data_IF_365821544398
#
_entry.id   IF_365821544398
#
_cell.length_a   1.000
_cell.length_b   1.000
_cell.length_c   1.000
_cell.angle_alpha   90.00
_cell.angle_beta   90.00
_cell.angle_gamma   90.00
#
_symmetry.space_group_name_H-M   'P 1'
#
loop_
_entity.id
_entity.type
_entity.pdbx_description
1 polymer ?
#
# COMPACT_ATOMS: atom_id res chain seq x y z
N UNK A 1 -6.74 21.11 39.07
CA UNK A 1 -7.14 20.95 38.06
C UNK A 1 -6.70 19.31 37.39
N UNK A 2 -5.20 19.19 37.72
CA UNK A 2 -4.25 18.32 37.25
C UNK A 2 -3.70 16.94 38.56
N UNK A 3 -4.65 16.70 38.94
CA UNK A 3 -4.61 15.67 40.28
C UNK A 3 -5.49 14.75 39.79
N UNK A 4 -6.55 14.82 38.83
CA UNK A 4 -7.82 13.91 39.42
C UNK A 4 -7.33 13.27 37.48
N UNK A 5 -6.46 13.45 36.68
CA UNK A 5 -6.22 12.77 35.87
C UNK A 5 -5.25 11.43 35.64
N UNK A 6 -4.31 11.88 36.60
CA UNK A 6 -3.08 10.75 37.15
C UNK A 6 -4.02 9.78 37.80
N UNK A 7 -5.20 9.83 38.63
CA UNK A 7 -5.70 8.88 38.87
C UNK A 7 -6.61 7.92 38.39
N UNK A 8 -7.54 8.65 37.55
CA UNK A 8 -8.36 7.97 36.81
C UNK A 8 -7.22 7.10 35.23
N UNK A 9 -6.46 7.73 35.20
CA UNK A 9 -5.46 6.68 34.25
C UNK A 9 -4.98 5.80 35.19
N UNK A 10 -5.13 5.52 36.30
CA UNK A 10 -4.20 4.53 36.94
C UNK A 10 -5.26 3.21 37.41
N UNK A 11 -6.17 3.85 37.56
CA UNK A 11 -7.54 2.90 37.74
C UNK A 11 -7.95 2.53 36.60
N UNK A 12 -7.84 2.73 35.62
CA UNK A 12 -8.04 1.98 33.83
C UNK A 12 -7.12 0.90 33.92
N UNK A 13 -5.64 1.48 33.95
CA UNK A 13 -4.69 0.70 33.88
C UNK A 13 -4.22 -0.90 35.10
N UNK A 14 -5.59 -0.53 35.84
CA UNK A 14 -5.51 -1.31 36.99
C UNK A 14 -6.48 -2.19 36.75
N UNK A 15 -7.88 -1.45 35.91
CA UNK A 15 -8.67 -2.72 35.61
C UNK A 15 -8.70 -3.55 34.53
N UNK A 16 -8.12 -2.82 33.31
CA UNK A 16 -7.44 -4.05 31.94
C UNK A 16 -6.62 -4.91 32.18
N UNK A 17 -5.83 -4.55 33.29
CA UNK A 17 -4.52 -5.42 33.35
C UNK A 17 -5.01 -6.47 34.23
N UNK A 18 -6.20 -6.93 34.84
CA UNK A 18 -6.59 -8.51 35.80
C UNK A 18 -7.29 -8.37 35.24
N UNK A 19 -8.59 -8.32 33.86
CA UNK A 19 -9.50 -9.05 33.51
C UNK A 19 -8.63 -9.72 32.56
N UNK A 20 -8.65 -11.40 33.29
CA UNK A 20 -8.65 -12.67 32.20
C UNK A 20 -10.19 -12.75 31.30
N UNK A 21 -10.37 -13.06 30.20
CA UNK A 21 -11.53 -13.16 29.42
C UNK A 21 -11.73 -14.62 29.03
N UNK A 22 -12.40 -15.62 29.64
CA UNK A 22 -11.88 -16.77 29.13
C UNK A 22 -13.51 -16.88 28.29
N UNK A 23 -13.01 -17.50 26.96
CA UNK A 23 -14.53 -17.99 25.86
C UNK A 23 -14.35 -19.37 25.56
N UNK A 24 -15.53 -19.64 26.10
CA UNK A 24 -15.73 -21.22 26.95
C UNK A 24 -16.15 -21.70 24.71
N UNK A 25 -15.75 -22.78 24.44
CA UNK A 25 -16.42 -23.56 23.30
C UNK A 25 -17.63 -24.52 23.44
N UNK A 26 -18.28 -24.63 22.51
CA UNK A 26 -19.24 -25.63 22.73
C UNK A 26 -19.31 -27.06 22.50
N UNK A 27 -20.03 -28.02 23.19
CA UNK A 27 -19.99 -29.25 23.85
C UNK A 27 -20.97 -29.83 22.89
N UNK A 28 -20.25 -31.44 22.57
CA UNK A 28 -21.51 -32.04 21.65
C UNK A 28 -22.88 -32.37 22.08
N UNK A 29 -23.81 -33.11 21.98
CA UNK A 29 -24.66 -33.64 22.36
C UNK A 29 -24.79 -34.98 21.95
N UNK A 30 -25.61 -36.04 23.00
CA UNK A 30 -25.54 -37.38 22.68
C UNK A 30 -27.10 -37.55 23.02
N UNK A 31 -27.83 -38.25 22.20
CA UNK A 31 -29.58 -38.14 23.31
C UNK A 31 -29.58 -40.14 23.55
N UNK A 32 -30.18 -40.05 25.14
CA UNK A 32 -30.53 -41.15 25.06
C UNK A 32 -32.18 -40.84 26.23
N UNK A 33 -33.44 -41.36 26.14
CA UNK A 33 -34.62 -41.52 26.80
C UNK A 33 -35.40 -40.98 27.65
N UNK A 34 -36.22 -40.90 27.37
CA UNK A 34 -37.66 -40.23 28.13
C UNK A 34 -38.69 -40.68 29.17
N UNK A 35 -39.75 -40.68 29.45
CA UNK A 35 -40.46 -39.65 30.07
C UNK A 35 -41.35 -40.07 31.63
N UNK A 36 -41.54 -39.23 32.20
CA UNK A 36 -42.84 -39.48 33.79
C UNK A 36 -42.75 -38.24 33.95
N UNK A 37 -44.11 -37.33 33.57
CA UNK A 37 -45.13 -36.12 34.42
C UNK A 37 -44.89 -34.82 33.43
N UNK A 38 -45.54 -34.58 32.92
CA UNK A 38 -46.51 -33.69 32.41
C UNK A 38 -46.23 -32.15 32.17
N UNK A 39 -46.64 -31.72 30.98
CA UNK A 39 -46.81 -30.34 30.17
C UNK A 39 -45.86 -29.29 29.57
N UNK A 40 -46.42 -29.61 28.35
CA UNK A 40 -45.56 -28.90 27.16
C UNK A 40 -44.58 -27.83 27.26
N UNK A 41 -43.55 -27.95 26.25
CA UNK A 41 -42.83 -27.19 25.79
C UNK A 41 -42.93 -25.83 24.90
N UNK A 42 -42.32 -24.47 25.74
CA UNK A 42 -41.64 -23.49 24.02
C UNK A 42 -40.40 -23.22 24.78
N UNK A 43 -39.17 -23.68 24.10
CA UNK A 43 -38.31 -23.09 24.66
C UNK A 43 -37.50 -22.36 24.12
N UNK A 44 -36.37 -21.57 24.79
CA UNK A 44 -35.06 -21.22 24.29
C UNK A 44 -33.92 -21.45 24.74
N UNK A 45 -33.20 -21.44 24.16
CA UNK A 45 -32.18 -22.36 24.76
C UNK A 45 -30.67 -21.41 25.66
N UNK A 46 -29.94 -21.73 26.07
CA UNK A 46 -29.11 -21.04 27.01
C UNK A 46 -28.90 -19.71 26.59
N UNK A 47 -29.03 -18.44 27.19
CA UNK A 47 -27.89 -17.36 27.16
C UNK A 47 -26.83 -17.42 27.71
N UNK A 48 -25.43 -17.39 27.39
CA UNK A 48 -24.27 -17.31 27.80
C UNK A 48 -24.07 -15.76 28.86
N UNK A 49 -24.23 -15.81 30.38
CA UNK A 49 -24.38 -15.08 31.18
C UNK A 49 -23.10 -14.89 31.52
N UNK A 50 -21.97 -12.97 31.06
CA UNK A 50 -20.94 -13.20 31.63
C UNK A 50 -20.85 -12.59 32.79
N UNK A 51 -20.53 -12.97 33.83
CA UNK A 51 -20.52 -12.82 35.24
C UNK A 51 -19.48 -11.94 35.27
N UNK A 52 -19.14 -10.39 36.23
CA UNK A 52 -18.29 -9.48 36.61
C UNK A 52 -18.74 -9.86 37.97
N UNK A 53 -17.66 -10.53 39.38
CA UNK A 53 -17.96 -10.46 40.34
C UNK A 53 -17.25 -8.82 40.90
N UNK A 54 -17.52 -7.96 41.78
CA UNK A 54 -16.61 -7.27 42.71
C UNK A 54 -17.38 -5.72 42.91
N UNK A 55 -17.92 -5.39 44.49
CA UNK A 55 -18.05 -3.91 44.77
C UNK A 55 -18.86 -2.86 43.94
N UNK A 56 -20.48 -3.38 44.85
CA UNK A 56 -21.78 -2.49 44.58
C UNK A 56 -21.02 -1.20 45.19
N UNK A 57 -20.67 -0.14 44.19
CA UNK A 57 -20.46 1.24 44.51
C UNK A 57 -21.41 2.28 43.18
N UNK A 58 -22.19 3.14 43.88
CA UNK A 58 -22.47 4.54 42.53
C UNK A 58 -21.43 5.25 41.61
N UNK A 59 -21.16 4.64 40.67
CA UNK A 59 -19.95 5.35 39.88
C UNK A 59 -20.57 6.24 38.89
N UNK A 60 -20.19 7.19 38.84
CA UNK A 60 -20.49 8.36 37.69
C UNK A 60 -19.05 7.56 37.15
N UNK A 61 -19.27 6.90 35.83
CA UNK A 61 -18.47 7.05 34.88
C UNK A 61 -19.03 8.19 34.34
N UNK A 62 -18.02 8.95 33.98
CA UNK A 62 -17.86 10.09 32.76
C UNK A 62 -17.94 9.63 31.84
N UNK A 63 -19.36 9.35 30.97
CA UNK A 63 -19.38 8.98 29.07
C UNK A 63 -18.93 10.26 28.58
N UNK A 64 -17.52 9.64 28.18
CA UNK A 64 -16.87 10.30 26.72
C UNK A 64 -18.21 10.19 25.89
N UNK A 65 -18.70 11.23 25.27
CA UNK A 65 -19.31 11.09 24.05
C UNK A 65 -18.84 10.84 22.85
N UNK A 66 -19.00 9.68 22.55
CA UNK A 66 -18.46 9.31 21.01
C UNK A 66 -19.80 9.10 20.28
N UNK A 67 -20.05 10.51 19.37
CA UNK A 67 -20.91 10.43 18.54
C UNK A 67 -20.80 9.10 17.13
N UNK A 68 -22.10 8.89 16.71
CA UNK A 68 -21.53 8.05 15.39
C UNK A 68 -21.19 8.82 14.35
N UNK A 69 -19.93 8.16 13.63
CA UNK A 69 -19.23 9.01 12.64
C UNK A 69 -20.08 9.40 11.50
N UNK A 70 -20.25 10.27 11.13
CA UNK A 70 -20.82 10.59 9.95
C UNK A 70 -19.55 11.09 8.31
N UNK A 71 -20.03 9.55 7.87
CA UNK A 71 -19.74 9.64 6.41
C UNK A 71 -18.44 8.78 6.39
N UNK A 72 -17.60 7.77 5.61
CA UNK A 72 -16.67 7.38 5.63
C UNK A 72 -15.30 8.50 5.07
N UNK A 73 -14.46 8.74 5.40
CA UNK A 73 -13.66 9.15 4.71
C UNK A 73 -12.68 8.49 4.01
N UNK A 74 -13.05 8.28 2.60
CA UNK A 74 -12.40 7.85 1.35
C UNK A 74 -11.59 8.60 0.70
N UNK A 75 -10.54 9.18 1.43
CA UNK A 75 -9.73 10.12 0.64
C UNK A 75 -8.48 10.64 1.55
N UNK A 76 -7.57 10.73 0.58
CA UNK A 76 -6.17 10.64 1.22
C UNK A 76 -5.13 9.49 2.38
N UNK A 77 -4.08 9.74 2.91
CA UNK A 77 -3.35 8.72 3.67
C UNK A 77 -4.63 8.36 5.05
N UNK A 78 -5.36 8.66 5.16
CA UNK A 78 -6.23 8.44 6.79
C UNK A 78 -7.38 7.28 5.71
N UNK A 79 -7.25 5.87 6.41
CA UNK A 79 -8.44 4.91 6.04
C UNK A 79 -9.48 5.01 7.17
N UNK A 80 -10.89 4.90 6.98
CA UNK A 80 -11.61 4.90 8.30
C UNK A 80 -12.62 3.74 7.79
N UNK A 81 -12.27 2.90 6.93
CA UNK A 81 -13.47 2.31 6.10
C UNK A 81 -13.62 1.15 7.73
N UNK A 82 -14.76 0.61 7.75
CA UNK A 82 -14.95 -0.44 8.16
C UNK A 82 -14.67 -1.74 8.19
N UNK A 83 -13.83 -1.96 7.44
CA UNK A 83 -13.37 -2.82 6.95
C UNK A 83 -11.29 -3.15 8.05
N UNK A 84 -11.50 -1.95 8.21
CA UNK A 84 -10.19 -1.20 9.33
C UNK A 84 -10.31 -1.87 10.46
N UNK A 85 -9.24 -2.89 10.77
CA UNK A 85 -9.81 -3.44 12.53
C UNK A 85 -8.95 -2.96 13.38
N UNK A 86 -7.68 -2.03 13.23
CA UNK A 86 -7.01 -1.79 14.22
C UNK A 86 -6.90 0.02 13.70
N UNK A 87 -6.14 0.28 15.14
CA UNK A 87 -5.61 1.85 15.17
C UNK A 87 -6.60 2.24 15.89
N UNK A 88 -6.63 3.66 15.88
CA UNK A 88 -7.47 4.39 17.05
C UNK A 88 -8.91 4.31 16.64
N UNK A 89 -9.88 4.25 17.61
CA UNK A 89 -11.26 4.13 18.25
C UNK A 89 -11.56 6.05 17.49
N UNK A 90 -12.43 6.06 16.52
CA UNK A 90 -13.17 7.53 15.71
C UNK A 90 -14.06 7.17 16.46
N UNK A 91 -14.64 6.43 16.39
CA UNK A 91 -16.26 6.09 16.96
C UNK A 91 -17.17 4.40 17.26
N UNK A 92 -18.19 4.51 16.60
CA UNK A 92 -19.04 2.94 16.66
C UNK A 92 -19.73 3.03 15.43
N UNK A 93 -20.47 2.00 15.22
CA UNK A 93 -21.81 1.77 14.35
C UNK A 93 -22.50 0.79 14.58
N UNK A 94 -23.50 0.50 14.36
CA UNK A 94 -24.95 -0.69 14.02
C UNK A 94 -24.27 -1.92 13.59
N UNK A 95 -23.70 -2.63 14.39
CA UNK A 95 -23.10 -3.88 13.26
C UNK A 95 -24.34 -4.48 11.83
N UNK A 96 -23.28 -4.98 11.01
CA UNK A 96 -24.43 -5.55 9.98
C UNK A 96 -24.72 -7.12 10.11
N UNK A 97 -24.23 -7.81 11.27
CA UNK A 97 -24.41 -8.78 11.31
C UNK A 97 -23.20 -9.50 12.71
N UNK A 98 -22.69 -10.66 12.75
CA UNK A 98 -21.30 -10.26 14.20
C UNK A 98 -20.79 -9.43 13.88
N UNK A 99 -20.71 -8.65 15.23
CA UNK A 99 -19.27 -7.49 15.22
C UNK A 99 -18.03 -8.05 15.45
N UNK A 100 -16.99 -7.69 14.75
CA UNK A 100 -15.84 -7.95 14.46
C UNK A 100 -14.89 -7.56 15.77
N UNK A 101 -15.85 -6.95 16.39
CA UNK A 101 -15.12 -5.38 17.10
C UNK A 101 -15.81 -4.92 18.39
N UNK A 102 -16.14 -5.31 19.48
CA UNK A 102 -17.50 -4.07 20.12
C UNK A 102 -16.79 -3.06 20.62
N UNK A 103 -17.72 -2.53 20.48
CA UNK A 103 -17.91 -1.22 21.20
C UNK A 103 -18.23 -0.52 22.65
N UNK A 104 -17.86 -0.94 23.24
CA UNK A 104 -18.38 -1.09 25.14
C UNK A 104 -18.90 -0.17 25.68
N UNK A 105 -18.22 0.93 25.68
CA UNK A 105 -19.17 2.16 26.50
C UNK A 105 -20.33 2.47 25.27
N UNK A 106 -20.31 2.54 24.15
CA UNK A 106 -21.33 3.00 23.27
C UNK A 106 -22.53 1.86 23.21
N UNK A 107 -22.29 0.40 23.50
CA UNK A 107 -23.20 -0.81 23.63
C UNK A 107 -24.27 -0.75 24.90
N UNK A 108 -23.29 -0.30 26.09
CA UNK A 108 -23.81 -0.06 27.23
C UNK A 108 -25.11 1.47 26.88
N UNK A 109 -24.52 2.27 26.61
CA UNK A 109 -25.10 3.18 26.21
C UNK A 109 -26.58 2.78 25.39
N UNK A 110 -26.18 2.16 24.19
CA UNK A 110 -27.48 1.66 23.73
C UNK A 110 -28.16 0.37 24.76
N UNK A 111 -27.90 -0.04 25.82
CA UNK A 111 -28.68 -1.51 26.55
C UNK A 111 -29.58 -0.26 27.75
N UNK A 112 -28.75 1.00 28.20
CA UNK A 112 -29.61 1.58 29.17
C UNK A 112 -30.20 2.61 28.31
N UNK A 113 -30.57 2.63 26.98
CA UNK A 113 -31.63 3.59 26.22
C UNK A 113 -32.82 3.12 25.96
N UNK A 114 -32.35 1.36 25.94
CA UNK A 114 -33.25 0.39 25.82
C UNK A 114 -34.56 -0.36 26.49
N UNK A 115 -33.78 0.59 28.07
CA UNK A 115 -34.79 0.17 28.99
C UNK A 115 -34.40 -1.03 30.09
N UNK A 116 -33.07 -1.68 29.59
CA UNK A 116 -32.55 -3.22 29.99
C UNK A 116 -32.18 -2.51 31.16
N UNK A 117 -32.75 -1.84 31.89
CA UNK A 117 -32.43 -2.26 33.59
C UNK A 117 -32.66 -2.87 34.15
N UNK A 118 -32.10 -3.91 35.04
CA UNK A 118 -32.38 -4.84 35.43
C UNK A 118 -33.16 -4.62 36.47
N UNK A 119 -34.31 -5.39 36.80
CA UNK A 119 -35.21 -4.82 38.36
C UNK A 119 -34.82 -4.67 39.17
N UNK A 120 -34.51 -3.97 40.43
CA UNK A 120 -33.48 -3.79 41.88
C UNK A 120 -32.08 -3.76 41.89
N UNK A 121 -31.41 -4.22 41.00
CA UNK A 121 -29.87 -4.08 40.74
C UNK A 121 -29.75 -3.79 39.65
N UNK A 122 -28.16 -2.80 40.25
CA UNK A 122 -27.19 -1.80 39.37
C UNK A 122 -26.98 -2.49 37.75
N UNK A 123 -27.58 -3.52 37.43
CA UNK A 123 -27.21 -4.39 36.23
C UNK A 123 -27.33 -3.97 35.33
N UNK A 124 -26.88 -3.32 33.79
CA UNK A 124 -27.56 -3.50 32.63
C UNK A 124 -27.18 -4.33 31.84
N UNK A 125 -28.33 -5.10 31.47
CA UNK A 125 -28.04 -6.13 30.57
C UNK A 125 -28.08 -5.77 29.36
N UNK A 126 -26.49 -6.66 28.30
CA UNK A 126 -26.73 -5.79 26.88
C UNK A 126 -26.90 -7.18 26.18
N UNK A 127 -27.89 -6.66 25.16
CA UNK A 127 -28.62 -7.69 24.11
C UNK A 127 -27.84 -7.71 23.12
N UNK A 128 -27.63 -8.23 22.13
CA UNK A 128 -27.40 -8.14 20.45
C UNK A 128 -27.07 -6.94 19.61
N UNK A 129 -28.40 -6.85 20.34
CA UNK A 129 -29.30 -5.43 19.87
C UNK A 129 -28.48 -4.31 19.84
N UNK A 130 -27.69 -4.45 21.70
CA UNK A 130 -27.15 -3.09 22.03
C UNK A 130 -26.14 -3.16 21.63
N UNK A 131 -25.31 -4.10 20.82
CA UNK A 131 -23.92 -4.06 20.38
C UNK A 131 -23.73 -2.63 19.78
N UNK A 132 -22.77 -2.77 19.54
CA UNK A 132 -22.42 -1.33 18.66
C UNK A 132 -20.49 -2.08 18.16
N UNK A 133 -20.38 -1.39 16.82
CA UNK A 133 -19.02 -2.34 16.59
C UNK A 133 -18.15 -0.83 16.49
N UNK A 134 -16.90 -1.21 16.88
CA UNK A 134 -15.53 -0.07 16.69
C UNK A 134 -15.09 0.04 14.91
N UNK A 135 -15.82 1.55 15.15
CA UNK A 135 -14.86 2.38 13.95
C UNK A 135 -13.66 2.74 14.05
N UNK A 136 -12.73 2.11 13.88
CA UNK A 136 -11.00 2.17 13.55
C UNK A 136 -11.04 3.35 12.22
N UNK A 137 -9.71 4.20 12.98
CA UNK A 137 -9.35 5.25 11.65
C UNK A 137 -8.08 4.70 11.71
N UNK A 138 -7.31 4.35 11.04
CA UNK A 138 -5.82 4.18 10.70
C UNK A 138 -5.56 5.40 9.44
N UNK A 139 -4.30 5.90 9.88
CA UNK A 139 -3.40 6.80 8.72
C UNK A 139 -2.18 5.64 8.25
N UNK A 140 -2.70 4.94 6.81
CA UNK A 140 -1.82 4.46 6.88
C UNK A 140 -0.48 5.04 5.79
N UNK A 141 0.63 4.16 6.20
CA UNK A 141 1.64 5.08 5.66
C UNK A 141 2.34 4.91 4.57
N UNK A 142 2.86 5.70 3.27
CA UNK A 142 3.16 5.57 2.29
C UNK A 142 4.04 4.62 2.10
N UNK A 143 4.00 3.52 1.06
CA UNK A 143 5.22 2.55 0.98
C UNK A 143 5.43 3.04 -0.41
N UNK A 144 6.63 3.39 -0.62
CA UNK A 144 7.20 3.51 -2.32
C UNK A 144 8.51 2.64 -2.52
N UNK A 145 8.44 2.31 -3.49
CA UNK A 145 9.41 1.26 -3.72
C UNK A 145 10.59 1.54 -5.09
N UNK A 146 11.22 2.25 -4.98
CA UNK A 146 12.08 2.93 -5.92
C UNK A 146 12.99 2.09 -7.18
N UNK A 147 12.77 1.96 -8.47
CA UNK A 147 13.39 1.75 -9.64
C UNK A 147 14.59 2.48 -9.70
N UNK A 148 15.57 2.43 -9.48
CA UNK A 148 16.60 3.51 -9.59
C UNK A 148 17.89 3.04 -11.10
N UNK A 149 17.58 3.78 -11.73
CA UNK A 149 19.34 3.18 -12.99
C UNK A 149 19.58 3.89 -12.72
N UNK A 150 21.00 2.65 -12.51
CA UNK A 150 22.73 3.02 -12.10
C UNK A 150 23.50 2.99 -12.78
N UNK A 151 23.12 3.65 -14.40
CA UNK A 151 23.73 3.75 -15.40
C UNK A 151 24.81 5.01 -15.41
N UNK A 152 25.77 5.41 -15.59
CA UNK A 152 27.06 6.73 -15.88
C UNK A 152 26.31 7.95 -16.07
N UNK A 153 25.03 8.10 -16.61
CA UNK A 153 24.26 9.04 -16.94
C UNK A 153 23.38 9.32 -15.76
N UNK A 154 22.78 8.94 -14.80
CA UNK A 154 22.15 8.31 -14.08
C UNK A 154 23.05 9.07 -12.16
N UNK A 155 23.79 9.18 -12.62
CA UNK A 155 25.27 9.47 -11.69
C UNK A 155 24.44 10.89 -10.79
N UNK A 156 24.53 12.02 -11.49
CA UNK A 156 24.17 13.31 -10.77
C UNK A 156 22.66 12.95 -10.25
N UNK A 157 21.10 12.26 -10.91
CA UNK A 157 20.26 12.26 -10.10
C UNK A 157 20.49 11.51 -9.26
N UNK A 158 20.77 10.12 -9.09
CA UNK A 158 21.43 9.41 -7.82
C UNK A 158 21.78 10.49 -6.63
N UNK A 159 22.55 11.47 -6.86
CA UNK A 159 22.84 11.50 -5.86
C UNK A 159 21.91 12.89 -5.47
N UNK A 160 21.16 13.66 -6.40
CA UNK A 160 20.26 14.56 -5.62
C UNK A 160 19.09 13.97 -4.88
N UNK A 161 18.97 12.26 -5.38
CA UNK A 161 17.68 11.80 -4.67
C UNK A 161 18.07 11.26 -3.65
N UNK A 162 19.46 11.29 -3.71
CA UNK A 162 20.20 10.87 -2.01
C UNK A 162 19.92 12.05 -1.03
N UNK A 163 20.34 13.15 -1.66
CA UNK A 163 20.07 14.36 -0.77
C UNK A 163 18.96 15.24 -1.05
N UNK A 164 17.81 14.66 -1.58
CA UNK A 164 16.65 15.01 -1.29
C UNK A 164 15.77 14.09 -0.03
N UNK A 165 16.18 12.30 -0.18
CA UNK A 165 16.06 11.00 1.24
C UNK A 165 16.26 12.13 2.05
N UNK A 166 17.62 12.68 2.47
CA UNK A 166 18.41 13.17 3.37
C UNK A 166 17.58 14.83 3.88
N UNK A 167 17.10 15.16 3.37
CA UNK A 167 16.25 16.43 3.23
C UNK A 167 15.33 15.94 4.12
N UNK A 168 14.72 14.90 3.35
CA UNK A 168 13.11 14.69 3.91
C UNK A 168 12.78 13.36 5.33
N UNK A 169 13.83 13.01 5.60
CA UNK A 169 14.20 11.85 6.59
C UNK A 169 12.95 11.83 7.63
N UNK A 170 13.42 13.36 8.44
CA UNK A 170 12.51 13.47 9.83
C UNK A 170 10.96 13.55 8.95
N UNK A 171 10.49 13.92 8.16
CA UNK A 171 9.40 13.79 8.26
C UNK A 171 8.62 12.85 7.49
N UNK A 172 9.51 11.79 6.78
CA UNK A 172 8.82 10.02 6.18
C UNK A 172 9.01 9.55 7.20
N UNK A 173 10.41 9.77 8.46
CA UNK A 173 10.52 9.32 9.82
C UNK A 173 9.58 9.17 10.65
N UNK A 174 8.80 10.65 10.63
CA UNK A 174 7.08 11.03 11.37
C UNK A 174 5.98 10.65 11.05
N UNK A 175 6.23 10.76 9.85
CA UNK A 175 4.54 9.62 9.20
C UNK A 175 4.79 8.20 8.80
N UNK A 176 6.00 7.66 9.47
CA UNK A 176 6.27 6.35 9.36
C UNK A 176 6.40 5.34 7.85
N UNK A 177 6.66 6.36 7.04
CA UNK A 177 6.28 6.26 5.54
C UNK A 177 8.02 5.08 5.72
N UNK A 178 7.79 4.51 4.12
CA UNK A 178 8.34 3.14 3.71
C UNK A 178 8.86 3.48 2.69
N UNK A 179 10.27 3.61 2.45
CA UNK A 179 10.87 3.57 1.16
C UNK A 179 11.90 2.56 0.62
N UNK A 180 11.76 2.03 0.08
CA UNK A 180 12.47 0.39 -0.59
C UNK A 180 13.06 1.18 -1.85
N UNK A 181 14.20 0.59 -2.51
CA UNK A 181 15.24 1.32 -3.83
C UNK A 181 15.20 -0.52 -4.52
N UNK A 182 15.40 -0.59 -5.48
CA UNK A 182 15.87 -1.46 -6.36
C UNK A 182 16.78 -1.02 -7.38
N UNK A 183 17.93 -1.20 -6.92
CA UNK A 183 18.87 -0.74 -8.30
C UNK A 183 19.41 -1.57 -9.35
N UNK A 184 19.24 -0.97 -10.59
CA UNK A 184 19.54 -1.53 -11.95
C UNK A 184 21.37 -1.56 -12.13
N UNK A 185 21.49 -2.75 -12.08
CA UNK A 185 22.92 -2.53 -12.21
C UNK A 185 23.52 -3.76 -13.12
N UNK A 186 24.61 -3.69 -13.91
CA UNK A 186 25.22 -4.90 -14.74
C UNK A 186 24.22 -5.47 -15.32
N UNK A 187 24.45 -7.04 -15.44
CA UNK A 187 23.29 -8.01 -15.46
C UNK A 187 21.95 -7.97 -15.21
N UNK A 188 22.22 -7.40 -14.20
CA UNK A 188 20.19 -7.65 -13.17
C UNK A 188 20.19 -6.50 -12.35
N UNK A 189 18.66 -6.61 -11.95
CA UNK A 189 18.12 -5.65 -10.59
C UNK A 189 18.70 -6.36 -9.48
N UNK A 190 19.08 -5.63 -8.29
CA UNK A 190 19.57 -6.11 -6.91
C UNK A 190 18.67 -5.09 -6.26
N UNK A 191 18.08 -5.44 -5.09
CA UNK A 191 17.56 -4.55 -3.96
C UNK A 191 19.22 -3.76 -2.88
N UNK A 192 18.51 -2.33 -3.32
CA UNK A 192 19.80 -1.57 -2.67
C UNK A 192 18.79 -1.53 -1.13
N UNK A 193 17.82 -1.38 -0.77
CA UNK A 193 17.16 -1.72 0.59
C UNK A 193 15.67 -2.09 0.26
N UNK A 194 15.30 -3.15 1.45
CA UNK A 194 14.18 -3.26 1.75
C UNK A 194 13.17 -2.28 2.40
N UNK A 195 11.76 -2.08 1.37
CA UNK A 195 11.03 -0.95 1.89
C UNK A 195 11.61 -0.65 3.92
N UNK A 196 11.69 0.69 4.03
CA UNK A 196 12.34 0.90 5.41
C UNK A 196 12.09 2.04 5.92
N UNK A 197 11.62 2.40 7.19
CA UNK A 197 11.26 3.70 7.57
C UNK A 197 12.95 4.61 7.95
N UNK A 198 14.04 3.67 8.30
CA UNK A 198 15.31 4.15 8.77
C UNK A 198 16.06 4.98 6.77
N UNK A 199 15.11 5.90 6.43
CA UNK A 199 15.70 6.49 5.39
C UNK A 199 17.28 7.20 5.57
N UNK A 200 17.36 7.48 6.57
CA UNK A 200 19.21 8.28 6.64
C UNK A 200 19.73 6.63 5.79
N UNK A 201 19.28 5.83 6.79
CA UNK A 201 20.67 4.58 6.28
C UNK A 201 20.55 4.01 4.87
N UNK A 202 19.06 4.16 3.91
CA UNK A 202 18.85 4.45 3.00
C UNK A 202 19.86 5.11 2.31
N UNK A 203 19.75 6.50 2.31
CA UNK A 203 20.15 7.86 1.58
C UNK A 203 21.84 7.54 1.42
N UNK A 204 22.63 7.51 2.60
CA UNK A 204 23.73 6.81 3.11
C UNK A 204 24.20 5.54 1.97
N UNK A 205 23.31 4.73 1.41
CA UNK A 205 23.60 3.68 1.14
C UNK A 205 23.60 4.17 -0.53
N UNK A 206 22.76 4.87 -1.18
CA UNK A 206 22.80 5.31 -2.23
C UNK A 206 23.92 6.13 -2.60
N UNK A 207 24.51 7.39 -1.89
CA UNK A 207 25.59 7.97 -1.99
C UNK A 207 26.55 6.91 -2.23
N UNK A 208 26.41 5.68 -1.86
CA UNK A 208 27.80 4.65 -2.05
C UNK A 208 27.89 3.73 -2.92
N UNK A 209 26.85 3.78 -3.67
CA UNK A 209 26.47 3.07 -4.86
C UNK A 209 27.93 3.36 -5.42
N UNK A 210 28.40 2.40 -6.51
CA UNK A 210 28.83 2.95 -7.33
C UNK A 210 28.13 2.65 -8.77
N UNK A 211 28.24 3.44 -10.16
CA UNK A 211 27.46 3.70 -10.86
C UNK A 211 28.09 2.86 -12.06
N UNK A 212 27.50 1.75 -12.57
CA UNK A 212 27.68 0.97 -13.57
C UNK A 212 26.82 0.53 -14.65
N UNK A 213 27.27 0.12 -15.91
CA UNK A 213 26.68 -1.13 -16.88
C UNK A 213 25.84 -1.02 -17.43
N UNK A 214 25.29 -1.74 -17.53
CA UNK A 214 23.70 -1.60 -18.11
C UNK A 214 22.02 -1.93 -17.13
N UNK A 215 21.61 -1.40 -18.67
CA UNK A 215 20.25 -1.78 -18.00
C UNK A 215 19.34 -2.88 -18.03
N UNK A 216 18.95 -3.57 -16.96
CA UNK A 216 18.20 -4.34 -16.69
C UNK A 216 16.85 -4.32 -16.52
N UNK A 217 16.29 -3.40 -16.69
CA UNK A 217 14.76 -2.68 -16.13
C UNK A 217 13.65 -3.35 -16.55
N UNK A 218 13.82 -4.57 -17.02
CA UNK A 218 12.02 -5.57 -16.76
C UNK A 218 12.51 -6.66 -15.76
N UNK A 219 13.90 -6.84 -15.11
CA UNK A 219 14.13 -7.19 -14.08
C UNK A 219 14.32 -6.44 -12.92
N UNK A 220 14.30 -5.22 -12.74
CA UNK A 220 13.99 -3.92 -11.87
C UNK A 220 12.24 -3.77 -11.23
N UNK A 221 11.74 -4.13 -12.77
CA UNK A 221 10.18 -3.59 -13.03
C UNK A 221 9.59 -5.46 -11.59
N UNK A 222 10.10 -6.38 -12.36
CA UNK A 222 9.38 -7.23 -11.65
C UNK A 222 10.31 -8.01 -10.08
N UNK A 223 11.01 -6.89 -10.01
CA UNK A 223 11.62 -7.12 -8.52
C UNK A 223 10.95 -5.68 -7.56
N UNK A 224 10.55 -4.83 -8.04
CA UNK A 224 9.83 -4.19 -7.37
C UNK A 224 8.46 -4.79 -7.17
N UNK A 225 7.34 -4.98 -8.07
CA UNK A 225 6.36 -5.76 -8.08
C UNK A 225 6.39 -6.54 -6.73
N UNK A 226 7.83 -7.68 -6.83
CA UNK A 226 7.73 -8.50 -5.88
C UNK A 226 7.86 -7.89 -4.45
N UNK A 227 8.46 -6.60 -4.62
CA UNK A 227 8.71 -5.75 -3.18
C UNK A 227 7.08 -5.37 -2.58
N UNK A 228 6.26 -5.09 -3.41
CA UNK A 228 5.19 -4.34 -3.36
C UNK A 228 3.54 -5.63 -3.12
N UNK A 229 3.96 -7.21 -3.49
CA UNK A 229 3.49 -8.08 -3.08
C UNK A 229 3.74 -8.26 -1.55
N UNK A 230 4.50 -8.15 -1.04
CA UNK A 230 5.26 -8.34 -0.09
C UNK A 230 4.90 -7.82 0.90
N UNK A 231 4.74 -6.53 0.53
CA UNK A 231 4.07 -5.36 1.25
C UNK A 231 2.80 -5.32 1.48
N UNK A 232 1.93 -5.87 0.73
CA UNK A 232 0.72 -5.96 0.87
C UNK A 232 0.16 -7.02 1.66
N UNK A 233 0.98 -7.96 1.25
CA UNK A 233 0.76 -8.73 2.40
C UNK A 233 1.31 -9.35 4.02
N UNK A 234 2.59 -8.19 4.12
CA UNK A 234 2.23 -7.50 5.13
C UNK A 234 1.50 -6.99 6.23
N UNK A 235 0.70 -5.89 5.17
CA UNK A 235 -0.06 -5.26 5.67
C UNK A 235 -1.28 -4.93 4.58
N UNK A 236 -2.47 -5.46 4.85
CA UNK A 236 -3.46 -5.59 3.91
C UNK A 236 -4.40 -3.89 3.26
N UNK A 237 -3.98 -3.11 4.34
CA UNK A 237 -4.31 -1.54 4.06
C UNK A 237 -3.12 -0.97 3.33
N UNK A 238 -1.82 -1.46 3.25
CA UNK A 238 -0.83 -0.45 2.20
C UNK A 238 -1.25 -0.83 0.73
N UNK A 239 -1.19 0.45 0.17
CA UNK A 239 -1.22 0.38 -0.84
C UNK A 239 0.31 1.05 -1.71
N UNK A 240 1.22 0.10 -1.92
CA UNK A 240 2.80 0.24 -1.93
C UNK A 240 2.79 1.03 -3.45
N UNK A 241 3.43 2.09 -3.80
CA UNK A 241 3.84 2.70 -4.90
C UNK A 241 5.32 2.16 -5.71
N UNK A 242 5.27 2.08 -6.94
CA UNK A 242 6.15 2.01 -7.73
C UNK A 242 6.62 3.11 -8.35
N UNK A 243 7.98 3.58 -8.23
CA UNK A 243 8.44 4.69 -8.82
C UNK A 243 9.32 4.43 -9.85
N UNK A 244 9.57 4.61 -11.11
CA UNK A 244 10.46 4.27 -11.93
C UNK A 244 11.35 5.36 -12.40
N UNK A 245 12.60 5.33 -12.17
CA UNK A 245 13.46 7.25 -12.32
C UNK A 245 14.45 5.97 -13.13
N UNK A 246 14.37 6.34 -14.64
CA UNK A 246 15.09 5.95 -15.87
C UNK A 246 14.69 6.44 -17.30
N UNK A 247 15.88 6.67 -17.86
CA UNK A 247 16.22 7.22 -19.14
C UNK A 247 15.14 6.36 -20.35
N UNK A 248 14.73 5.02 -20.21
CA UNK A 248 14.27 4.00 -20.94
C UNK A 248 14.63 3.16 -21.97
N UNK A 249 16.10 3.24 -21.71
CA UNK A 249 16.98 2.37 -22.56
C UNK A 249 17.26 1.05 -22.15
N UNK A 250 16.46 0.03 -22.31
CA UNK A 250 16.70 -1.16 -21.80
C UNK A 250 17.47 -1.91 -22.35
N UNK A 251 18.54 -3.02 -22.05
CA UNK A 251 19.60 -3.36 -22.73
C UNK A 251 19.64 -4.53 -22.31
N UNK A 252 19.22 -5.24 -21.36
CA UNK A 252 19.40 -6.75 -20.75
C UNK A 252 18.08 -7.43 -20.57
N UNK A 253 18.07 -8.70 -21.65
CA UNK A 253 16.64 -8.94 -21.46
C UNK A 253 16.65 -10.07 -19.96
N UNK A 254 15.27 -10.68 -19.18
CA UNK A 254 15.28 -11.60 -18.66
C UNK A 254 15.84 -12.59 -18.70
N UNK A 255 16.14 -13.69 -17.73
CA UNK A 255 16.46 -15.05 -17.71
C UNK A 255 15.25 -15.82 -18.85
N UNK A 256 14.16 -15.57 -18.50
CA UNK A 256 12.71 -16.24 -19.02
C UNK A 256 11.96 -15.23 -18.92
N UNK A 257 11.38 -14.82 -20.09
CA UNK A 257 10.25 -13.54 -20.02
C UNK A 257 8.91 -14.15 -19.49
N UNK A 258 8.22 -14.13 -18.36
CA UNK A 258 7.21 -14.64 -17.54
C UNK A 258 5.74 -14.73 -18.31
N UNK A 259 5.60 -13.98 -19.47
CA UNK A 259 4.39 -13.99 -20.14
C UNK A 259 4.96 -15.23 -21.47
N UNK A 260 6.14 -14.98 -22.28
CA UNK A 260 6.06 -15.34 -23.59
C UNK A 260 6.67 -16.73 -23.03
N UNK A 261 7.53 -17.37 -22.16
CA UNK A 261 8.52 -18.22 -21.87
C UNK A 261 9.92 -18.06 -22.45
N UNK A 262 10.07 -16.75 -23.43
CA UNK A 262 11.24 -16.75 -24.24
C UNK A 262 12.25 -16.70 -23.28
N UNK A 263 13.21 -17.40 -23.45
CA UNK A 263 14.77 -17.59 -22.56
C UNK A 263 15.59 -15.90 -23.29
N UNK A 264 15.83 -15.78 -22.41
CA UNK A 264 16.65 -13.89 -22.73
C UNK A 264 18.65 -14.63 -22.74
N UNK A 265 19.10 -13.87 -24.20
CA UNK A 265 20.40 -14.02 -24.14
C UNK A 265 20.77 -12.71 -23.36
N UNK A 266 21.85 -13.02 -22.87
CA UNK A 266 22.88 -12.33 -21.17
C UNK A 266 24.17 -12.07 -21.51
N UNK A 267 24.39 -11.43 -22.80
CA UNK A 267 25.79 -11.03 -22.87
C UNK A 267 26.00 -9.87 -22.72
N UNK A 268 27.22 -9.14 -22.00
CA UNK A 268 27.84 -8.19 -21.67
C UNK A 268 28.21 -6.97 -22.93
N UNK A 269 28.20 -7.60 -24.33
CA UNK A 269 28.30 -6.57 -25.37
C UNK A 269 27.24 -7.20 -26.03
N UNK A 270 26.44 -5.62 -25.60
CA UNK A 270 25.08 -5.38 -25.97
C UNK A 270 24.64 -5.61 -27.70
N UNK A 271 24.39 -6.84 -28.24
CA UNK A 271 23.34 -6.50 -29.53
C UNK A 271 22.30 -5.98 -29.74
N UNK A 272 21.68 -5.41 -30.93
CA UNK A 272 20.46 -5.16 -30.92
C UNK A 272 19.07 -5.83 -31.16
N UNK A 273 19.52 -7.60 -31.14
CA UNK A 273 18.73 -8.39 -30.84
C UNK A 273 18.20 -8.55 -29.40
N UNK A 274 19.64 -8.21 -28.16
CA UNK A 274 19.33 -7.93 -26.85
C UNK A 274 18.77 -7.01 -26.32
N UNK A 275 18.63 -6.06 -27.24
CA UNK A 275 17.65 -4.64 -27.34
C UNK A 275 16.38 -4.62 -27.17
N UNK A 276 16.05 -5.31 -28.49
CA UNK A 276 15.05 -5.39 -28.72
C UNK A 276 13.89 -6.43 -27.92
N UNK A 277 14.72 -7.79 -27.36
CA UNK A 277 14.04 -8.68 -26.14
C UNK A 277 13.98 -7.86 -24.71
N UNK A 278 15.03 -7.11 -24.71
CA UNK A 278 14.55 -6.25 -23.23
C UNK A 278 13.74 -5.64 -23.36
N UNK A 279 13.06 -4.78 -24.43
CA UNK A 279 12.09 -3.86 -24.64
C UNK A 279 10.72 -4.66 -24.56
N UNK A 280 10.73 -5.89 -25.27
CA UNK A 280 9.89 -6.95 -25.30
C UNK A 280 9.45 -7.43 -23.47
N UNK A 281 10.30 -7.83 -22.95
CA UNK A 281 10.84 -8.17 -21.77
C UNK A 281 10.09 -6.72 -20.72
N UNK A 282 10.29 -5.73 -20.88
CA UNK A 282 10.00 -4.67 -20.56
C UNK A 282 8.48 -4.45 -20.61
N UNK A 283 7.37 -4.70 -21.40
CA UNK A 283 6.09 -4.59 -21.80
C UNK A 283 5.84 -5.68 -21.11
N UNK A 284 6.06 -6.95 -21.06
CA UNK A 284 5.82 -8.14 -19.94
C UNK A 284 6.04 -7.60 -18.52
N UNK A 285 7.03 -6.69 -17.86
CA UNK A 285 7.11 -6.75 -16.71
C UNK A 285 5.68 -5.34 -16.60
N UNK A 286 5.89 -4.74 -17.13
CA UNK A 286 4.36 -3.57 -16.99
C UNK A 286 3.41 -4.36 -17.01
N UNK A 287 3.00 -4.91 -18.11
CA UNK A 287 1.78 -5.41 -18.14
C UNK A 287 1.26 -6.56 -16.88
N UNK A 288 2.20 -6.98 -16.16
CA UNK A 288 2.54 -7.69 -14.67
C UNK A 288 1.73 -6.72 -13.66
N UNK A 289 2.35 -5.97 -13.61
CA UNK A 289 2.46 -4.89 -13.05
C UNK A 289 0.79 -4.25 -13.02
N UNK A 290 0.30 -3.56 -14.03
CA UNK A 290 -1.03 -3.69 -14.36
C UNK A 290 -1.84 -4.84 -13.83
N UNK A 291 -1.49 -5.93 -13.97
CA UNK A 291 -2.59 -6.63 -13.36
C UNK A 291 -3.05 -7.14 -11.78
N UNK A 292 -1.64 -6.56 -11.36
CA UNK A 292 -1.23 -6.35 -9.86
C UNK A 292 -2.09 -4.81 -9.20
N UNK A 293 -2.76 -4.27 -10.08
CA UNK A 293 -3.46 -3.04 -10.23
C UNK A 293 -2.31 -1.73 -8.71
N UNK A 294 -0.87 -2.52 -9.01
CA UNK A 294 0.20 -1.51 -8.20
C UNK A 294 0.19 0.25 -8.66
N UNK A 295 -0.19 0.52 -7.85
CA UNK A 295 0.10 2.11 -8.46
C UNK A 295 1.45 2.49 -8.75
N UNK A 296 1.89 3.39 -9.82
CA UNK A 296 2.82 3.33 -10.97
C UNK A 296 2.94 4.56 -11.19
N UNK A 297 4.32 5.24 -10.91
CA UNK A 297 5.20 6.39 -11.35
C UNK A 297 6.35 6.77 -12.07
N UNK A 298 6.41 6.88 -13.12
CA UNK A 298 7.51 7.19 -13.91
C UNK A 298 7.89 8.28 -14.33
N UNK A 299 9.42 8.68 -14.28
CA UNK A 299 10.58 10.10 -13.81
C UNK A 299 11.15 9.47 -14.97
N UNK A 300 11.28 10.02 -16.35
CA UNK A 300 12.32 10.06 -17.45
C UNK A 300 13.29 11.20 -16.86
N UNK A 301 14.79 11.28 -16.41
CA UNK A 301 15.30 12.43 -15.61
C UNK A 301 16.80 12.63 -16.72
N UNK A 302 15.66 12.51 -18.23
CA UNK A 302 17.21 12.91 -19.66
C UNK A 302 16.42 14.21 -19.50
N UNK A 303 17.50 14.80 -19.55
CA UNK A 303 16.92 16.39 -19.74
C UNK A 303 16.52 17.40 -21.35
N UNK A 304 17.07 16.04 -22.25
CA UNK A 304 15.93 16.23 -23.74
C UNK A 304 14.74 15.22 -23.73
N UNK A 305 14.35 14.58 -22.80
CA UNK A 305 13.35 14.09 -22.71
C UNK A 305 11.48 15.15 -22.88
N UNK A 306 11.81 16.08 -22.29
CA UNK A 306 10.68 16.97 -22.63
C UNK A 306 10.63 17.46 -23.91
N UNK A 307 12.12 17.66 -24.84
CA UNK A 307 11.96 18.54 -26.20
C UNK A 307 11.20 17.08 -26.64
N UNK A 308 11.41 16.03 -26.58
CA UNK A 308 10.73 14.80 -27.14
C UNK A 308 8.84 14.95 -27.44
N UNK A 309 8.59 15.32 -26.73
CA UNK A 309 6.96 15.52 -26.38
C UNK A 309 6.41 14.34 -26.28
N UNK A 310 6.84 12.86 -25.94
CA UNK A 310 6.40 11.57 -25.81
C UNK A 310 5.63 11.98 -24.66
N UNK A 311 4.53 11.41 -24.84
CA UNK A 311 2.83 11.14 -23.96
C UNK A 311 2.97 9.80 -24.22
N UNK A 312 2.28 9.35 -22.44
CA UNK A 312 2.05 8.45 -22.73
C UNK A 312 0.84 7.47 -23.93
N UNK A 313 0.11 8.67 -23.97
CA UNK A 313 -1.04 8.46 -24.69
C UNK A 313 -0.19 7.68 -26.33
N UNK A 314 0.52 8.93 -26.66
CA UNK A 314 1.51 8.43 -27.89
C UNK A 314 2.00 7.08 -27.85
N UNK A 315 3.06 6.92 -26.82
CA UNK A 315 3.39 5.41 -26.68
C UNK A 315 2.35 4.63 -26.72
N UNK A 316 1.52 4.89 -26.11
CA UNK A 316 0.13 3.67 -26.07
C UNK A 316 0.10 3.38 -27.99
N UNK A 317 -0.06 4.65 -28.54
CA UNK A 317 -0.56 4.48 -29.71
C UNK A 317 0.13 4.02 -31.07
N UNK A 318 1.64 3.51 -30.65
CA UNK A 318 2.88 3.11 -30.88
C UNK A 318 2.79 2.04 -30.33
N UNK A 319 2.66 1.46 -29.43
CA UNK A 319 2.73 -0.20 -28.78
C UNK A 319 1.29 -0.55 -29.81
N UNK A 320 0.61 -0.01 -29.74
CA UNK A 320 -0.42 -0.42 -30.44
C UNK A 320 -0.85 -0.79 -32.11
N UNK A 321 -0.34 0.04 -32.78
CA UNK A 321 0.26 0.12 -33.83
C UNK A 321 1.90 -1.72 -34.27
N UNK A 322 2.15 -1.62 -33.26
CA UNK A 322 3.44 -2.60 -33.04
C UNK A 322 3.08 -3.86 -33.05
N UNK A 323 2.10 -4.44 -32.36
CA UNK A 323 0.95 -5.41 -32.51
C UNK A 323 1.17 -6.14 -33.23
N UNK A 324 1.17 -7.25 -33.68
CA UNK A 324 1.23 -8.64 -34.55
C UNK A 324 -0.18 -8.70 -34.81
N UNK A 325 -0.44 -9.27 -35.62
CA UNK A 325 -1.69 -10.26 -36.01
C UNK A 325 -2.54 -11.13 -34.79
N UNK A 326 -1.71 -11.87 -34.29
CA UNK A 326 -1.36 -12.85 -33.47
C UNK A 326 -1.69 -11.99 -31.87
N UNK A 327 -1.50 -10.75 -31.60
CA UNK A 327 -1.41 -10.16 -30.72
C UNK A 327 -0.25 -9.93 -29.77
N UNK A 328 0.91 -10.71 -30.21
CA UNK A 328 2.43 -10.48 -30.27
C UNK A 328 2.90 -8.91 -29.97
N UNK A 329 3.51 -8.70 -29.38
CA UNK A 329 4.59 -7.33 -29.68
C UNK A 329 5.52 -7.25 -30.50
N UNK A 330 5.80 -6.46 -30.55
CA UNK A 330 6.98 -6.20 -32.23
C UNK A 330 7.91 -4.73 -31.77
N UNK A 331 8.77 -5.35 -30.63
CA UNK A 331 9.69 -4.40 -30.23
C UNK A 331 10.52 -3.54 -31.46
N UNK A 332 10.52 -3.74 -32.66
CA UNK A 332 11.49 -3.88 -33.28
C UNK A 332 10.83 -2.72 -34.59
N UNK A 333 8.98 -2.64 -34.82
CA UNK A 333 8.00 -1.80 -35.16
C UNK A 333 8.09 -0.75 -34.12
N UNK A 334 8.15 -1.26 -33.19
CA UNK A 334 7.69 0.06 -31.83
C UNK A 334 9.36 0.86 -32.19
N UNK A 335 10.25 0.40 -31.87
CA UNK A 335 11.23 1.42 -32.16
C UNK A 335 11.57 1.96 -33.40
N UNK A 336 11.41 1.76 -34.58
CA UNK A 336 11.18 2.25 -35.97
C UNK A 336 9.90 3.47 -35.76
N UNK A 337 8.97 3.05 -35.48
CA UNK A 337 7.88 4.19 -35.29
C UNK A 337 8.32 5.02 -34.35
N UNK A 338 8.62 4.91 -33.47
CA UNK A 338 9.20 5.87 -32.18
C UNK A 338 10.08 6.70 -32.78
N UNK A 339 11.39 6.60 -33.47
CA UNK A 339 12.39 7.09 -34.03
C UNK A 339 11.64 7.99 -35.72
N UNK A 340 10.55 7.26 -36.34
CA UNK A 340 9.96 8.11 -36.89
C UNK A 340 9.35 9.45 -36.74
N UNK A 341 8.10 9.07 -35.34
CA UNK A 341 7.66 9.67 -35.66
C UNK A 341 7.87 11.41 -34.07
N UNK A 342 8.92 11.13 -33.65
CA UNK A 342 9.77 11.64 -32.97
C UNK A 342 11.28 12.23 -33.00
N UNK A 343 11.68 11.31 -32.42
CA UNK A 343 13.07 11.68 -33.05
C UNK A 343 13.82 9.85 -32.74
N UNK A 344 15.40 9.45 -33.43
CA UNK A 344 15.66 8.42 -32.94
C UNK A 344 16.69 8.84 -31.76
N UNK A 345 16.54 9.40 -31.04
CA UNK A 345 16.88 9.62 -29.65
C UNK A 345 15.71 9.51 -28.52
N UNK A 346 14.49 9.50 -29.34
CA UNK A 346 13.40 9.55 -28.67
C UNK A 346 13.01 7.96 -28.09
N UNK A 347 13.89 7.62 -28.35
CA UNK A 347 13.27 5.97 -28.13
C UNK A 347 13.36 5.26 -26.83
N UNK A 348 14.14 5.66 -25.75
CA UNK A 348 14.37 6.16 -24.48
C UNK A 348 13.05 6.41 -23.38
N UNK A 349 12.45 7.98 -23.92
CA UNK A 349 11.77 8.61 -23.85
C UNK A 349 9.99 7.59 -24.33
N UNK A 350 10.18 7.04 -25.66
CA UNK A 350 8.71 6.08 -25.74
C UNK A 350 8.80 4.76 -25.24
N UNK A 351 10.07 4.09 -25.03
CA UNK A 351 9.91 3.06 -23.64
C UNK A 351 9.18 3.45 -22.34
N UNK A 352 9.96 4.67 -21.36
CA UNK A 352 9.71 5.08 -20.27
C UNK A 352 8.02 5.46 -20.05
N UNK A 353 7.41 6.67 -20.98
CA UNK A 353 6.49 6.74 -21.64
C UNK A 353 5.60 5.50 -21.58
N UNK A 354 5.80 3.92 -22.49
CA UNK A 354 4.83 3.13 -22.43
C UNK A 354 4.64 2.55 -21.12
N UNK A 355 5.73 2.42 -20.18
CA UNK A 355 5.81 1.81 -19.09
C UNK A 355 4.32 2.33 -18.38
N UNK A 356 4.33 4.27 -18.31
CA UNK A 356 3.27 4.28 -17.62
C UNK A 356 1.91 4.59 -18.20
N UNK A 357 1.87 4.07 -19.76
CA UNK A 357 0.35 3.80 -20.26
C UNK A 357 0.13 2.67 -19.75
N UNK A 358 0.89 1.29 -19.44
CA UNK A 358 0.87 -0.03 -19.74
C UNK A 358 0.28 -0.49 -18.14
N UNK A 359 0.62 0.16 -17.29
CA UNK A 359 0.74 0.44 -15.90
C UNK A 359 -0.80 1.47 -15.41
N UNK A 360 -0.83 2.41 -16.48
CA UNK A 360 -1.92 3.18 -16.21
C UNK A 360 -1.55 4.17 -14.57
N UNK A 361 -0.19 4.29 -14.93
CA UNK A 361 0.43 4.93 -13.82
C UNK A 361 0.94 6.66 -14.39
N UNK A 362 1.23 7.12 -13.85
CA UNK A 362 1.88 8.56 -14.11
C UNK A 362 3.15 8.80 -14.89
N UNK A 363 3.36 9.60 -15.76
CA UNK A 363 4.39 9.85 -16.58
C UNK A 363 4.74 11.71 -15.98
N UNK A 364 6.46 11.39 -15.74
CA UNK A 364 6.88 12.40 -15.68
C UNK A 364 8.29 12.58 -16.60
N UNK A 365 8.31 14.05 -17.19
CA UNK A 365 9.56 14.04 -17.99
C UNK A 365 10.77 15.05 -16.88
N UNK A 366 11.98 14.96 -15.86
CA UNK A 366 12.36 16.15 -15.53
C UNK A 366 13.68 16.53 -16.19
N UNK A 367 13.72 17.90 -16.43
CA UNK A 367 14.73 18.56 -17.40
C UNK A 367 16.29 18.67 -16.60
N UNK A 368 16.27 18.44 -15.86
CA UNK A 368 17.20 18.28 -14.44
C UNK A 368 17.07 17.37 -13.02
N UNK A 369 18.31 17.10 -12.62
CA UNK A 369 18.26 16.39 -11.41
C UNK A 369 17.26 16.78 -10.10
N UNK A 370 17.81 17.95 -10.06
CA UNK A 370 16.58 18.74 -8.94
C UNK A 370 15.42 18.82 -9.33
N UNK A 371 14.69 18.62 -10.94
CA UNK A 371 13.18 18.75 -10.71
C UNK A 371 12.89 17.21 -10.58
N UNK A 372 13.81 16.15 -10.80
CA UNK A 372 13.62 14.96 -10.39
C UNK A 372 13.31 14.49 -8.57
N UNK A 373 14.24 15.58 -8.27
CA UNK A 373 13.97 15.63 -6.55
C UNK A 373 13.04 16.35 -6.16
N UNK A 374 12.52 17.28 -6.85
CA UNK A 374 11.25 17.55 -6.84
C UNK A 374 9.55 17.21 -6.79
N UNK A 375 9.96 16.14 -7.84
CA UNK A 375 8.83 15.34 -8.11
C UNK A 375 8.81 14.02 -7.48
N UNK A 376 10.32 13.67 -7.05
CA UNK A 376 10.05 12.85 -5.84
C UNK A 376 9.20 13.09 -4.50
N UNK A 377 9.70 14.49 -3.72
CA UNK A 377 9.59 15.26 -2.83
C UNK A 377 7.91 15.59 -2.71
N UNK A 378 7.26 15.88 -4.10
CA UNK A 378 6.01 16.01 -4.01
C UNK A 378 5.27 14.70 -3.99
N UNK A 379 5.71 13.54 -4.44
CA UNK A 379 4.89 12.66 -4.48
C UNK A 379 5.18 11.84 -2.93
N UNK A 380 6.19 12.11 -1.81
CA UNK A 380 6.06 11.61 -1.01
C UNK A 380 5.30 12.74 -0.09
N UNK A 381 5.44 13.78 -0.15
CA UNK A 381 4.57 14.43 0.66
C UNK A 381 2.95 14.11 0.28
N UNK A 382 2.25 14.67 -0.68
CA UNK A 382 1.20 14.52 -1.21
C UNK A 382 0.25 13.33 -1.03
N UNK A 383 0.74 12.25 -0.68
CA UNK A 383 0.53 10.65 -1.18
C UNK A 383 0.00 10.66 -2.49
N UNK A 384 0.74 11.36 -3.55
CA UNK A 384 0.59 11.22 -5.25
C UNK A 384 -0.59 11.59 -5.53
N UNK A 385 -1.18 12.75 -4.91
CA UNK A 385 -1.81 13.84 -5.24
C UNK A 385 -1.23 14.63 -6.15
N UNK A 386 -1.26 14.90 -7.59
CA UNK A 386 -0.33 16.01 -7.84
C UNK A 386 -1.34 17.48 -7.30
N UNK A 387 -0.60 18.75 -6.68
CA UNK A 387 -0.83 19.92 -6.92
C UNK A 387 -1.24 19.97 -8.78
N UNK A 388 -1.83 20.49 -9.59
CA UNK A 388 -1.64 21.00 -10.87
C UNK A 388 -0.33 21.44 -11.44
N UNK A 389 -0.08 20.19 -12.18
CA UNK A 389 1.03 20.70 -13.36
C UNK A 389 1.02 19.52 -14.04
N UNK A 390 1.19 20.67 -15.44
CA UNK A 390 0.78 20.87 -17.03
C UNK A 390 0.64 19.27 -17.91
N UNK A 391 -0.84 18.98 -18.33
CA UNK A 391 -0.66 18.35 -19.52
C UNK A 391 0.25 18.21 -20.78
#
# INVERSE_FOLDING_TARGET
>A
MLLWSGIALLIYRHVVSRTRFELTKPAKVTPLLPPLLGIPVLGKGPEEEIRIHGAIGRFQVPILESKPPAGVARGGRTKTDPEVKRGRVRGWRIPRGTPSSIHIPASIKAAVAAGSTGHGDLRVLIRPEDAREKLFERRVPLTAIIVLDLSDSMTLVRMEFARALSRLYRELSARKDRIGVVGLKDMDAFIVHPPTTNVAKLAKRLQSLSVSGLTPLASGLLEALRLAKAEKMRDPDSEPTIVVITDGYPNVPLRVNPLTGRVGVREYAVSNAQRMQAIEDVVAAAQLIRREETRTFVVNPDPVASAHKVTPAGAGLLYKLSLREDGSFDPRKFVSLASRRYDPFAVGSAVSALIAHLTRGKYYTAASPEEVAEALEDLLEVGGRPLGWGS
#
